data_IF_297118871076
#
_entry.id   IF_297118871076
#
_cell.length_a   1.000
_cell.length_b   1.000
_cell.length_c   1.000
_cell.angle_alpha   90.00
_cell.angle_beta   90.00
_cell.angle_gamma   90.00
#
_symmetry.space_group_name_H-M   'P 1'
#
loop_
_entity.id
_entity.type
_entity.pdbx_description
1 polymer ?
#
# COMPACT_ATOMS: atom_id res chain seq x y z
N UNK A 1 31.19 13.70 24.49
CA UNK A 1 30.39 12.78 23.87
C UNK A 1 29.51 13.39 23.10
N UNK A 2 29.26 13.40 21.82
CA UNK A 2 28.07 13.87 21.43
C UNK A 2 26.92 13.12 21.17
N UNK A 3 25.81 14.26 21.85
CA UNK A 3 24.61 13.29 22.12
C UNK A 3 24.07 12.31 20.97
N UNK A 4 23.53 11.27 21.23
CA UNK A 4 22.43 10.26 20.03
C UNK A 4 20.72 11.29 19.95
N UNK A 5 20.59 11.75 19.18
CA UNK A 5 19.55 12.57 18.79
C UNK A 5 18.84 11.75 18.02
N UNK A 6 17.68 12.01 18.38
CA UNK A 6 16.30 11.61 17.16
C UNK A 6 16.77 11.41 15.68
N UNK A 7 17.68 12.76 15.48
CA UNK A 7 18.01 13.10 13.53
C UNK A 7 19.04 11.86 13.56
N UNK A 8 19.92 11.53 14.60
CA UNK A 8 21.10 10.53 14.48
C UNK A 8 20.33 8.91 14.32
N UNK A 9 19.53 8.95 15.21
CA UNK A 9 18.55 7.57 14.90
C UNK A 9 18.13 7.14 13.52
N UNK A 10 17.19 8.38 12.79
CA UNK A 10 16.36 8.42 11.73
C UNK A 10 17.34 7.75 10.80
N UNK A 11 18.55 8.69 10.76
CA UNK A 11 19.76 8.65 9.63
C UNK A 11 20.79 7.16 9.57
N UNK A 12 20.61 6.16 11.18
CA UNK A 12 21.28 5.21 11.04
C UNK A 12 20.14 4.21 10.62
N UNK A 13 18.59 4.37 10.67
CA UNK A 13 17.66 3.12 10.18
C UNK A 13 17.45 3.61 8.63
N UNK A 14 17.82 4.70 8.58
CA UNK A 14 17.42 4.74 6.62
C UNK A 14 18.23 3.99 6.06
N UNK A 15 19.50 3.88 6.74
CA UNK A 15 20.43 3.37 6.25
C UNK A 15 20.16 2.00 6.10
N UNK A 16 20.27 1.02 7.64
CA UNK A 16 19.99 -0.01 7.44
C UNK A 16 18.95 -0.62 6.52
N UNK A 17 17.92 0.02 6.54
CA UNK A 17 16.51 -0.30 5.73
C UNK A 17 16.95 0.01 3.87
N UNK A 18 17.79 0.92 3.98
CA UNK A 18 18.19 1.17 2.38
C UNK A 18 18.44 0.02 2.50
N UNK A 19 19.88 -0.46 3.38
CA UNK A 19 20.64 -2.41 3.19
C UNK A 19 19.80 -3.26 2.42
N UNK A 20 18.51 -3.39 2.81
CA UNK A 20 17.47 -4.39 2.94
C UNK A 20 16.72 -4.27 1.58
N UNK A 21 17.16 -2.67 0.81
CA UNK A 21 16.40 -2.78 -0.28
C UNK A 21 14.91 -1.91 -0.08
N UNK A 22 14.89 -1.03 0.67
CA UNK A 22 14.05 -0.33 1.14
C UNK A 22 14.25 1.26 1.02
N UNK A 23 13.68 1.48 0.07
CA UNK A 23 13.81 2.77 -0.83
C UNK A 23 13.37 4.08 0.28
N UNK A 24 14.24 4.64 1.05
CA UNK A 24 13.87 5.99 1.78
C UNK A 24 13.22 6.89 0.96
N UNK A 25 11.76 7.52 1.51
CA UNK A 25 11.39 8.73 0.96
C UNK A 25 11.16 9.73 1.68
N UNK A 26 11.24 10.95 1.75
CA UNK A 26 11.04 12.18 2.69
C UNK A 26 9.69 12.55 2.85
N UNK A 27 8.70 11.89 4.41
CA UNK A 27 7.18 11.98 4.55
C UNK A 27 7.06 13.56 4.25
N UNK A 28 7.38 14.70 4.14
CA UNK A 28 7.34 16.37 3.63
C UNK A 28 6.89 15.94 2.14
N UNK A 29 7.86 15.33 1.48
CA UNK A 29 7.68 15.65 -0.16
C UNK A 29 6.23 14.60 -0.77
N UNK A 30 5.79 13.58 0.37
CA UNK A 30 4.77 12.78 -0.18
C UNK A 30 3.07 13.56 -0.46
N UNK A 31 3.18 13.99 -1.33
CA UNK A 31 1.56 14.41 -1.69
C UNK A 31 0.59 13.40 -1.21
N UNK A 32 -0.23 13.57 -0.23
CA UNK A 32 -1.20 12.86 0.09
C UNK A 32 -2.52 13.68 1.04
N UNK A 33 -3.47 13.91 1.34
CA UNK A 33 -4.41 13.65 1.75
C UNK A 33 -4.37 13.47 3.24
N UNK A 34 -4.02 14.36 4.24
CA UNK A 34 -3.75 14.10 5.58
C UNK A 34 -5.11 13.67 6.34
N UNK A 35 -5.90 13.59 5.83
CA UNK A 35 -7.58 13.03 6.17
C UNK A 35 -7.53 11.50 6.21
N UNK A 36 -6.90 11.03 5.09
CA UNK A 36 -7.17 9.87 5.06
C UNK A 36 -5.84 9.37 4.98
N UNK A 37 -5.95 7.49 5.60
CA UNK A 37 -5.11 6.84 5.81
C UNK A 37 -4.26 5.86 4.75
N UNK A 38 -4.93 6.17 3.81
CA UNK A 38 -4.63 5.42 2.53
C UNK A 38 -3.89 6.30 1.49
N UNK A 39 -2.52 5.74 0.93
CA UNK A 39 -2.18 7.05 -0.18
C UNK A 39 -2.99 6.00 -1.17
N UNK A 40 -3.97 6.48 -1.75
CA UNK A 40 -4.55 6.02 -3.12
C UNK A 40 -3.87 5.99 -4.35
N UNK A 41 -3.15 7.03 -4.74
CA UNK A 41 -2.43 7.34 -5.44
C UNK A 41 -1.19 6.30 -6.07
N UNK A 42 -0.76 6.44 -4.66
CA UNK A 42 0.45 5.33 -4.69
C UNK A 42 0.58 4.24 -5.07
N UNK A 43 -1.08 3.69 -3.84
CA UNK A 43 -1.27 2.02 -4.67
C UNK A 43 -1.77 1.89 -5.82
N UNK A 44 -2.36 2.58 -6.78
CA UNK A 44 -2.68 2.94 -8.04
C UNK A 44 -1.75 2.58 -8.50
N UNK A 45 -0.82 3.29 -8.69
CA UNK A 45 0.08 3.35 -9.46
C UNK A 45 1.33 1.77 -9.07
N UNK A 46 1.13 1.85 -7.76
CA UNK A 46 1.90 0.05 -7.88
C UNK A 46 1.05 -1.01 -8.45
N UNK A 47 -0.30 -1.09 -8.28
CA UNK A 47 -0.96 -1.96 -8.57
C UNK A 47 -0.58 -2.49 -9.99
N UNK A 48 -0.66 -1.10 -10.81
CA UNK A 48 -0.91 -0.74 -11.78
C UNK A 48 0.69 -1.31 -13.01
N UNK A 49 2.01 -1.02 -12.47
CA UNK A 49 3.05 -0.98 -12.48
C UNK A 49 3.58 -2.46 -12.34
N UNK A 50 2.69 -3.00 -10.88
CA UNK A 50 3.23 -4.46 -10.55
C UNK A 50 2.30 -5.57 -11.45
N UNK A 51 0.98 -5.65 -11.66
CA UNK A 51 0.31 -6.31 -12.47
C UNK A 51 -0.02 -5.94 -13.93
N UNK A 52 0.69 -4.92 -14.62
CA UNK A 52 1.00 -4.45 -15.99
C UNK A 52 1.07 -5.56 -16.91
N UNK A 53 1.90 -6.46 -16.75
CA UNK A 53 1.88 -7.89 -17.58
C UNK A 53 0.35 -8.82 -17.74
N UNK A 54 0.00 -8.41 -16.68
CA UNK A 54 -1.25 -9.17 -16.50
C UNK A 54 -2.34 -8.30 -17.68
N UNK A 55 -2.22 -7.06 -17.66
CA UNK A 55 -3.03 -6.53 -18.24
C UNK A 55 -4.42 -5.93 -17.41
N UNK A 56 -3.77 -5.93 -16.01
CA UNK A 56 -4.52 -4.86 -15.10
C UNK A 56 -5.60 -3.65 -15.33
N UNK A 57 -7.45 -3.60 -15.30
CA UNK A 57 -7.64 -2.64 -15.94
C UNK A 57 -7.60 -1.44 -14.85
N UNK A 58 -7.57 -0.41 -14.82
CA UNK A 58 -7.99 1.06 -14.29
C UNK A 58 -9.25 0.58 -13.45
N UNK A 59 -10.44 0.10 -13.78
CA UNK A 59 -11.78 -0.39 -13.34
C UNK A 59 -11.31 -0.59 -11.87
N UNK A 60 -10.05 -2.77 -12.56
CA UNK A 60 -10.21 -3.56 -11.48
C UNK A 60 -9.51 -2.82 -10.57
N UNK A 61 -8.62 -1.68 -10.41
CA UNK A 61 -7.48 -1.51 -9.78
C UNK A 61 -8.72 -0.37 -8.73
N UNK A 62 -9.37 0.68 -9.34
CA UNK A 62 -10.32 1.20 -8.69
C UNK A 62 -11.28 0.38 -7.82
N UNK A 63 -11.57 -1.04 -8.12
CA UNK A 63 -12.58 -2.13 -7.83
C UNK A 63 -11.65 -2.26 -6.20
N UNK A 64 -10.64 -2.55 -6.19
CA UNK A 64 -9.55 -3.11 -5.45
C UNK A 64 -9.59 -2.00 -4.13
N UNK A 65 -9.16 -0.42 -4.49
CA UNK A 65 -9.30 0.38 -3.64
C UNK A 65 -10.41 0.86 -3.23
N UNK A 66 -11.82 0.60 -3.73
CA UNK A 66 -13.24 0.93 -3.17
C UNK A 66 -13.32 -0.62 -1.66
N UNK A 67 -12.72 -1.43 -2.15
CA UNK A 67 -12.68 -2.55 -1.00
C UNK A 67 -12.25 -2.47 0.31
N UNK A 68 -11.16 -1.41 0.07
CA UNK A 68 -10.01 -1.08 1.24
C UNK A 68 -11.28 -0.28 1.77
N UNK A 69 -11.74 0.65 0.75
CA UNK A 69 -12.67 1.91 1.84
C UNK A 69 -14.10 1.06 1.99
N UNK A 70 -13.92 0.02 1.83
CA UNK A 70 -15.51 -0.23 2.19
C UNK A 70 -15.79 -0.53 3.68
N UNK A 71 -14.23 -0.54 4.22
CA UNK A 71 -14.20 -1.28 5.61
C UNK A 71 -15.08 0.09 6.74
N UNK A 72 -15.41 -0.48 8.02
CA UNK A 72 -16.27 0.97 8.41
C UNK A 72 -15.49 1.16 9.79
N UNK A 73 -15.19 2.55 9.79
CA UNK A 73 -14.48 3.05 10.69
C UNK A 73 -15.33 2.70 12.39
N UNK A 74 -16.38 2.47 12.29
CA UNK A 74 -17.03 2.37 13.32
C UNK A 74 -16.75 1.11 14.32
N UNK A 75 -16.02 0.19 13.73
CA UNK A 75 -15.59 -1.07 14.12
C UNK A 75 -14.05 -1.12 14.03
N UNK A 76 -12.80 -0.04 14.94
CA UNK A 76 -11.79 -0.05 14.47
C UNK A 76 -10.95 -1.23 14.36
N UNK A 77 -11.11 -2.01 15.72
CA UNK A 77 -10.58 -3.00 15.78
C UNK A 77 -11.26 -4.70 14.53
N UNK A 78 -11.93 -4.87 14.41
CA UNK A 78 -12.10 -5.52 13.34
C UNK A 78 -12.41 -5.53 11.84
N UNK A 79 -11.83 -4.19 11.66
CA UNK A 79 -11.81 -3.30 10.10
C UNK A 79 -10.34 -3.28 10.37
N UNK A 80 -9.44 -3.28 10.98
CA UNK A 80 -7.76 -3.24 11.01
C UNK A 80 -8.02 -4.52 11.20
N UNK A 81 -8.37 -5.49 11.71
CA UNK A 81 -7.74 -7.12 11.62
C UNK A 81 -7.95 -7.40 10.04
N UNK A 82 -9.45 -7.07 9.97
CA UNK A 82 -9.79 -7.81 8.46
C UNK A 82 -8.67 -7.35 7.36
N UNK A 83 -8.10 -6.11 7.39
CA UNK A 83 -7.84 -5.47 6.32
C UNK A 83 -5.98 -6.17 6.57
N UNK A 84 -5.88 -6.04 7.95
CA UNK A 84 -3.94 -6.15 8.13
C UNK A 84 -4.27 -7.87 7.80
N UNK A 85 -5.00 -9.07 7.63
CA UNK A 85 -5.50 -10.33 6.89
C UNK A 85 -5.21 -9.98 5.34
N UNK A 86 -6.05 -9.38 4.84
CA UNK A 86 -6.41 -9.10 3.34
C UNK A 86 -4.79 -8.86 3.00
N UNK A 87 -4.07 -7.98 3.40
CA UNK A 87 -2.46 -7.52 3.19
C UNK A 87 -2.21 -8.29 3.24
N UNK A 88 -2.11 -9.28 4.41
CA UNK A 88 -0.96 -10.46 4.76
C UNK A 88 -1.32 -11.36 3.44
N UNK A 89 -2.35 -12.13 3.55
CA UNK A 89 -2.85 -13.24 2.87
C UNK A 89 -2.92 -12.79 1.52
N UNK A 90 -2.98 -11.65 0.90
CA UNK A 90 -3.44 -11.95 -0.30
C UNK A 90 -5.07 -11.96 -0.83
N UNK A 91 -5.22 -11.53 -1.90
CA UNK A 91 -6.84 -12.21 -2.49
C UNK A 91 -7.03 -12.03 -3.65
N UNK A 92 -7.94 -12.81 -4.39
CA UNK A 92 -7.49 -13.48 -5.82
C UNK A 92 -9.29 -12.38 -6.48
N UNK A 93 -8.29 -11.42 -7.75
CA UNK A 93 -9.01 -10.63 -7.86
C UNK A 93 -9.28 -11.86 -9.38
N UNK A 94 -10.77 -11.36 -9.45
CA UNK A 94 -12.26 -11.89 -9.97
C UNK A 94 -11.48 -10.62 -11.54
N UNK A 95 -11.63 -11.14 -12.77
CA UNK A 95 -11.43 -10.37 -14.22
C UNK A 95 -12.75 -9.64 -14.92
N UNK A 96 -12.60 -8.70 -15.01
CA UNK A 96 -13.79 -8.44 -15.55
C UNK A 96 -14.18 -9.01 -16.97
N UNK A 97 -12.51 -9.39 -18.01
CA UNK A 97 -13.32 -10.46 -19.24
C UNK A 97 -12.76 -11.84 -18.71
N UNK A 98 -13.63 -12.22 -19.14
CA UNK A 98 -13.63 -13.59 -18.66
C UNK A 98 -12.80 -14.58 -19.51
N UNK A 99 -12.50 -14.51 -20.28
CA UNK A 99 -11.50 -14.71 -21.01
C UNK A 99 -9.68 -14.55 -20.27
N UNK A 100 -9.62 -13.43 -19.87
CA UNK A 100 -8.76 -13.34 -18.99
C UNK A 100 -8.62 -14.35 -17.45
N UNK A 101 -7.44 -14.55 -16.90
CA UNK A 101 -7.01 -15.55 -15.79
C UNK A 101 -7.12 -14.23 -14.39
N UNK A 102 -7.72 -14.60 -13.49
CA UNK A 102 -7.55 -13.79 -12.36
C UNK A 102 -5.81 -13.64 -12.05
N UNK A 103 -6.18 -12.70 -11.28
CA UNK A 103 -4.81 -12.16 -10.96
C UNK A 103 -4.85 -12.80 -9.19
N UNK A 104 -3.51 -13.02 -8.55
CA UNK A 104 -3.52 -13.16 -7.03
C UNK A 104 -2.95 -11.84 -6.28
N UNK A 105 -3.76 -10.69 -5.90
CA UNK A 105 -3.04 -9.67 -5.01
C UNK A 105 -2.40 -9.66 -3.93
#
# INVERSE_FOLDING_TARGET
MSKFTEEKLELAFIELLGNQGITYQFGKEIVRNESEVLLEDDLKEYLKNRYKTENITDSEITGIVRKLHSYPASDLYDSNKSIMKLISDGFILKREKADDKDIYI
#
